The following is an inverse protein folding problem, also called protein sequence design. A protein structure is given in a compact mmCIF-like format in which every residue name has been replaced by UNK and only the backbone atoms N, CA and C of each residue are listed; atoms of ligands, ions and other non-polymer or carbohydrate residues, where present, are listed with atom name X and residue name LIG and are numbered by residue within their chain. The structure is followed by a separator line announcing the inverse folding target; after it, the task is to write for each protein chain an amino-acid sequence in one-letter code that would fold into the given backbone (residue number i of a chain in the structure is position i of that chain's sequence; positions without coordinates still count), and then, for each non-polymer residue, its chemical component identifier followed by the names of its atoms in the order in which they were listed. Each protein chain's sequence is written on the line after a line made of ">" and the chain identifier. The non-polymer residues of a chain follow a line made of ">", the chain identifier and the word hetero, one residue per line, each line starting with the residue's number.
data_IF_482725087650
#
_entry.id   IF_482725087650
#
_cell.length_a   1.000
_cell.length_b   1.000
_cell.length_c   1.000
_cell.angle_alpha   90.00
_cell.angle_beta   90.00
_cell.angle_gamma   90.00
#
_symmetry.space_group_name_H-M   'P 1'
#
loop_
_entity.id
_entity.type
_entity.pdbx_description
1 polymer ?
#
# COMPACT_ATOMS: atom_id res chain seq x y z
N UNK A 1 -1.16 2.98 58.01
CA UNK A 1 -0.71 1.84 57.34
C UNK A 1 0.46 2.24 56.29
N UNK A 2 1.58 2.19 56.55
CA UNK A 2 2.48 2.82 55.39
C UNK A 2 2.52 1.75 54.00
N UNK A 3 2.72 2.24 52.93
CA UNK A 3 2.39 1.06 51.60
C UNK A 3 4.00 0.42 51.82
N UNK A 4 4.03 -0.67 51.83
CA UNK A 4 4.70 -1.71 51.74
C UNK A 4 5.93 -1.64 50.57
N UNK A 5 5.58 -0.83 49.58
CA UNK A 5 6.35 -0.48 47.89
C UNK A 5 7.11 0.86 48.12
N UNK A 6 6.90 1.98 49.67
CA UNK A 6 8.08 3.11 49.70
C UNK A 6 9.54 2.70 49.82
N UNK A 7 9.81 1.25 50.11
CA UNK A 7 11.15 0.62 50.29
C UNK A 7 11.74 0.80 48.99
N UNK A 8 11.25 0.81 48.01
CA UNK A 8 11.95 0.36 46.84
C UNK A 8 11.98 1.52 45.87
N UNK A 9 11.30 3.10 46.27
CA UNK A 9 11.73 3.91 45.83
C UNK A 9 12.71 4.48 46.24
N UNK A 10 14.19 3.96 45.27
CA UNK A 10 15.49 4.53 45.28
C UNK A 10 15.46 5.72 44.54
N UNK A 11 16.32 6.69 45.09
CA UNK A 11 16.29 7.45 43.81
C UNK A 11 17.13 7.15 42.79
N UNK A 12 16.66 7.17 41.48
CA UNK A 12 17.67 6.50 40.39
C UNK A 12 18.38 7.99 40.09
N UNK A 13 19.60 8.09 40.55
CA UNK A 13 20.66 8.65 40.01
C UNK A 13 21.22 8.60 38.58
N UNK A 14 20.77 9.70 37.51
CA UNK A 14 21.01 9.06 36.20
C UNK A 14 23.29 8.98 36.58
N UNK A 15 23.66 7.72 35.94
CA UNK A 15 24.99 7.60 35.98
C UNK A 15 25.01 7.60 34.76
N UNK A 16 26.03 9.01 33.84
CA UNK A 16 26.54 9.14 33.21
C UNK A 16 27.45 7.36 32.81
N UNK A 17 27.09 6.96 31.17
CA UNK A 17 28.22 6.38 30.83
C UNK A 17 29.27 5.90 30.65
N UNK A 18 29.89 4.79 31.28
CA UNK A 18 31.39 4.91 31.33
C UNK A 18 32.07 5.58 30.26
N UNK A 19 32.95 6.94 30.22
CA UNK A 19 33.35 7.11 29.09
C UNK A 19 34.18 6.73 28.04
N UNK A 20 34.92 5.50 28.51
CA UNK A 20 35.61 4.53 27.52
C UNK A 20 34.37 4.08 26.44
N UNK A 21 33.42 3.44 26.99
CA UNK A 21 32.22 2.82 26.32
C UNK A 21 31.81 3.43 25.65
N UNK A 22 31.22 4.81 25.48
CA UNK A 22 30.78 6.17 25.19
C UNK A 22 31.74 6.18 23.98
N UNK A 23 33.48 6.16 23.90
CA UNK A 23 34.19 6.98 23.04
C UNK A 23 34.39 5.46 22.29
N UNK A 24 34.22 4.33 22.68
CA UNK A 24 34.54 3.13 22.01
C UNK A 24 32.90 2.90 20.96
N UNK A 25 31.87 3.03 21.22
CA UNK A 25 30.75 3.10 21.11
C UNK A 25 30.43 4.32 19.12
N UNK A 26 31.15 5.52 20.11
CA UNK A 26 31.02 6.41 19.04
C UNK A 26 32.60 6.24 17.90
N UNK A 27 33.56 5.57 17.97
CA UNK A 27 34.55 5.19 17.38
C UNK A 27 33.97 4.53 15.75
N UNK A 28 33.04 3.03 16.68
CA UNK A 28 32.46 2.42 16.24
C UNK A 28 31.20 2.88 15.21
N UNK A 29 30.44 4.22 15.53
CA UNK A 29 29.97 4.78 14.82
C UNK A 29 30.66 5.63 13.47
N UNK A 30 31.33 6.02 13.98
CA UNK A 30 32.18 6.46 12.84
C UNK A 30 32.75 5.83 11.93
N UNK A 31 33.17 4.75 12.18
CA UNK A 31 33.89 3.48 11.43
C UNK A 31 32.68 3.15 10.55
N UNK A 32 31.27 2.83 10.58
CA UNK A 32 30.38 2.63 10.29
C UNK A 32 29.95 3.48 8.63
N UNK A 33 29.81 4.80 9.56
CA UNK A 33 29.80 5.72 8.46
C UNK A 33 30.68 6.56 7.86
N UNK A 34 31.48 6.28 7.37
CA UNK A 34 32.67 6.48 7.30
C UNK A 34 32.84 6.31 5.94
N UNK A 35 32.69 7.31 4.42
CA UNK A 35 33.07 6.80 3.17
C UNK A 35 33.80 5.80 2.90
N UNK A 36 33.51 4.90 2.19
CA UNK A 36 34.89 4.42 0.90
C UNK A 36 35.36 5.46 0.66
N UNK A 37 36.80 5.55 0.16
CA UNK A 37 37.39 6.17 -1.04
C UNK A 37 37.53 5.71 -2.26
N UNK A 38 37.04 6.55 -3.07
CA UNK A 38 36.38 6.25 -4.81
C UNK A 38 37.63 5.84 -5.20
N UNK A 39 36.87 4.91 -6.23
CA UNK A 39 38.20 3.90 -7.47
C UNK A 39 38.44 4.96 -8.13
N UNK A 40 39.48 4.81 -8.79
CA UNK A 40 40.71 5.90 -9.48
C UNK A 40 40.50 5.40 -10.80
N UNK A 41 39.11 4.57 -11.07
CA UNK A 41 39.20 4.76 -12.87
C UNK A 41 37.33 5.38 -12.90
N UNK A 42 36.92 6.17 -12.04
CA UNK A 42 35.85 7.10 -11.56
C UNK A 42 35.86 8.46 -11.27
N UNK A 43 37.26 8.62 -12.47
CA UNK A 43 36.90 10.89 -12.56
C UNK A 43 36.41 10.92 -13.75
N UNK A 44 34.99 11.22 -13.59
CA UNK A 44 34.32 12.07 -14.60
C UNK A 44 34.95 12.82 -15.32
N UNK A 45 35.44 13.43 -16.32
CA UNK A 45 36.04 14.33 -16.79
C UNK A 45 34.61 15.37 -16.77
N UNK A 46 34.46 16.70 -16.39
CA UNK A 46 32.89 17.35 -16.42
C UNK A 46 33.27 18.31 -18.01
N UNK A 47 32.67 17.43 -18.27
CA UNK A 47 32.21 18.07 -20.01
C UNK A 47 31.02 18.59 -19.73
N UNK A 48 30.13 19.64 -19.98
CA UNK A 48 29.14 20.45 -20.07
C UNK A 48 28.27 20.14 -21.03
N UNK A 49 27.55 18.96 -21.41
CA UNK A 49 26.47 18.51 -22.58
C UNK A 49 25.56 17.91 -21.47
N UNK A 50 24.57 18.83 -21.68
CA UNK A 50 22.91 18.11 -21.00
C UNK A 50 22.41 16.95 -21.40
N UNK A 51 21.95 16.62 -20.36
CA UNK A 51 20.94 14.89 -20.36
C UNK A 51 22.03 14.31 -19.41
N UNK A 52 21.75 13.80 -18.20
CA UNK A 52 22.03 12.66 -17.76
C UNK A 52 21.57 13.05 -15.96
N UNK A 53 20.36 12.81 -15.92
CA UNK A 53 20.06 13.08 -14.12
C UNK A 53 20.09 11.48 -13.69
N UNK A 54 21.64 11.47 -12.85
CA UNK A 54 21.41 10.34 -11.60
C UNK A 54 20.95 9.96 -10.83
N UNK A 55 19.76 9.07 -11.12
CA UNK A 55 18.52 8.54 -10.96
C UNK A 55 19.36 7.79 -9.13
N UNK A 56 19.40 8.15 -8.32
CA UNK A 56 19.67 7.48 -7.20
C UNK A 56 18.25 6.68 -6.83
N UNK A 57 17.33 5.59 -7.16
CA UNK A 57 16.74 5.00 -7.60
C UNK A 57 16.76 4.22 -5.66
N UNK A 58 16.32 5.11 -5.04
CA UNK A 58 15.88 5.01 -3.85
C UNK A 58 14.65 3.82 -4.03
N UNK A 59 14.07 2.91 -3.25
CA UNK A 59 12.94 1.76 -3.62
C UNK A 59 11.66 2.71 -3.47
N UNK A 60 10.91 3.29 -4.12
CA UNK A 60 9.75 4.05 -3.76
C UNK A 60 8.56 2.32 -4.01
N UNK A 61 8.74 2.53 -3.12
CA UNK A 61 7.05 1.39 -2.87
C UNK A 61 6.33 2.32 -3.26
N UNK A 62 5.61 1.52 -4.24
CA UNK A 62 4.88 1.71 -5.24
C UNK A 62 3.08 1.42 -4.36
N UNK A 63 3.16 2.65 -3.41
CA UNK A 63 1.44 2.40 -2.75
C UNK A 63 0.55 2.56 -4.04
N UNK A 64 -0.27 1.61 -3.49
CA UNK A 64 -1.51 2.25 -5.03
C UNK A 64 -2.71 2.83 -4.49
N UNK A 65 -3.01 3.64 -3.34
CA UNK A 65 -3.46 4.15 -2.58
C UNK A 65 -2.93 5.10 -1.43
N UNK A 66 -2.49 6.29 -1.02
CA UNK A 66 -1.68 7.08 0.16
C UNK A 66 -2.94 7.72 0.63
N UNK A 67 -3.10 7.30 1.72
CA UNK A 67 -3.97 8.68 2.48
C UNK A 67 -3.89 9.75 2.61
N UNK A 68 -4.87 10.69 2.67
CA UNK A 68 -3.92 12.02 2.87
C UNK A 68 -5.05 12.48 4.19
N UNK A 69 -4.38 12.28 5.55
CA UNK A 69 -5.16 12.97 6.57
C UNK A 69 -4.92 14.27 6.67
N UNK A 70 -6.28 14.91 7.49
CA UNK A 70 -6.71 16.24 8.01
C UNK A 70 -6.48 15.96 9.33
N UNK A 71 -5.77 17.37 9.63
CA UNK A 71 -5.58 16.55 11.39
C UNK A 71 -5.50 18.25 12.16
N UNK A 72 -5.96 18.28 12.91
CA UNK A 72 -6.20 19.92 13.79
C UNK A 72 -4.68 20.97 14.38
N UNK A 73 -3.83 19.63 14.39
CA UNK A 73 -2.36 20.03 14.66
C UNK A 73 -1.50 18.83 14.07
N UNK A 74 -0.89 19.22 12.60
CA UNK A 74 0.00 18.86 11.98
C UNK A 74 0.81 18.56 12.63
N UNK A 75 1.98 19.43 12.97
CA UNK A 75 3.24 19.39 13.93
C UNK A 75 3.01 18.03 15.20
N UNK A 76 1.96 18.20 15.85
CA UNK A 76 1.92 17.28 17.23
C UNK A 76 1.43 15.71 16.49
N UNK A 77 0.71 15.93 15.31
CA UNK A 77 0.43 14.63 15.01
C UNK A 77 1.99 14.08 14.69
N UNK A 78 2.54 14.76 13.76
CA UNK A 78 4.16 14.13 13.33
C UNK A 78 5.03 13.60 14.59
N UNK A 79 4.98 14.43 15.27
CA UNK A 79 5.64 14.02 16.56
C UNK A 79 4.87 12.64 17.39
N UNK A 80 3.55 12.90 17.19
CA UNK A 80 2.98 11.39 17.98
C UNK A 80 3.14 10.71 16.78
N UNK A 81 2.90 10.20 15.69
CA UNK A 81 3.11 9.31 15.09
C UNK A 81 4.47 8.68 14.93
N UNK A 82 5.55 9.30 14.60
CA UNK A 82 6.96 9.16 15.12
C UNK A 82 6.80 7.95 16.51
N UNK A 83 6.76 8.79 17.80
CA UNK A 83 6.92 7.98 18.46
C UNK A 83 6.09 7.13 19.10
N UNK A 84 4.99 6.83 18.46
CA UNK A 84 3.80 5.82 18.66
C UNK A 84 4.26 4.67 17.56
N UNK A 85 3.56 5.38 16.16
CA UNK A 85 3.52 4.18 15.60
C UNK A 85 5.36 4.01 14.83
N UNK A 86 6.14 4.73 15.02
CA UNK A 86 7.38 4.40 14.28
C UNK A 86 7.52 5.46 13.25
N UNK A 87 6.93 5.83 12.82
CA UNK A 87 6.76 6.85 11.42
C UNK A 87 8.11 7.49 11.31
N UNK A 88 8.67 7.63 9.83
CA UNK A 88 9.70 8.36 9.42
C UNK A 88 9.23 9.74 8.56
N UNK A 89 9.62 10.99 8.94
CA UNK A 89 9.30 11.98 7.99
C UNK A 89 10.13 11.76 7.13
N UNK A 90 9.33 11.96 5.67
CA UNK A 90 10.60 12.22 4.43
C UNK A 90 9.97 13.65 4.11
N UNK A 91 9.10 14.02 4.14
CA UNK A 91 9.01 15.63 3.66
C UNK A 91 7.82 16.12 4.47
N UNK A 92 8.10 17.78 4.74
CA UNK A 92 7.02 18.93 5.29
C UNK A 92 7.56 19.95 4.83
N UNK A 93 5.92 20.68 4.61
CA UNK A 93 5.85 22.06 3.79
C UNK A 93 5.23 22.85 4.90
N UNK A 94 5.72 23.85 5.29
CA UNK A 94 4.63 24.74 6.38
C UNK A 94 4.67 25.90 5.57
N UNK A 95 3.69 26.06 5.47
CA UNK A 95 2.92 27.40 4.81
C UNK A 95 3.91 29.15 5.68
N UNK A 96 3.36 29.98 5.19
CA UNK A 96 3.62 31.15 5.63
C UNK A 96 3.01 32.05 7.32
N UNK A 97 1.38 31.06 7.40
CA UNK A 97 1.24 31.09 8.69
C UNK A 97 1.32 30.38 9.52
N UNK A 98 2.37 29.58 9.53
CA UNK A 98 2.65 28.32 10.34
C UNK A 98 2.40 27.35 10.46
N UNK A 99 1.21 27.01 9.73
CA UNK A 99 0.71 25.48 9.77
C UNK A 99 1.32 24.82 8.25
N UNK A 100 1.21 23.18 8.62
CA UNK A 100 1.81 22.23 7.56
C UNK A 100 0.89 21.87 6.59
N UNK A 101 1.08 23.07 5.21
CA UNK A 101 0.10 22.22 4.16
C UNK A 101 0.01 21.24 3.52
N UNK A 102 1.42 20.76 4.52
CA UNK A 102 1.26 19.31 3.30
C UNK A 102 2.86 18.26 4.20
N UNK A 103 2.42 17.61 4.33
CA UNK A 103 4.04 16.45 5.31
C UNK A 103 3.80 15.05 4.71
N UNK A 104 4.35 14.29 4.32
CA UNK A 104 5.07 12.77 4.30
C UNK A 104 5.81 12.26 5.38
N UNK A 105 5.14 10.80 5.63
CA UNK A 105 5.72 10.14 6.55
C UNK A 105 5.42 8.77 5.93
N UNK A 106 6.39 7.80 6.54
CA UNK A 106 6.35 6.26 6.13
C UNK A 106 6.21 5.99 7.67
N UNK A 107 5.75 4.45 7.63
CA UNK A 107 5.10 4.05 8.80
C UNK A 107 5.12 2.56 8.35
N UNK A 108 5.52 1.71 8.99
CA UNK A 108 5.50 0.16 8.48
C UNK A 108 5.75 -0.26 6.84
N UNK A 109 6.47 0.51 6.21
CA UNK A 109 6.98 0.62 4.86
C UNK A 109 5.21 1.64 3.90
N UNK A 110 4.71 1.78 4.78
CA UNK A 110 3.80 2.66 4.15
C UNK A 110 3.44 4.28 3.92
N UNK A 111 3.23 5.12 3.27
CA UNK A 111 3.50 6.53 3.29
C UNK A 111 2.09 6.93 3.22
N UNK A 112 2.07 7.96 4.04
CA UNK A 112 0.84 8.49 4.70
C UNK A 112 1.19 10.08 4.58
N UNK A 113 0.02 11.05 4.38
CA UNK A 113 0.15 12.54 3.99
C UNK A 113 -0.79 12.79 4.43
N UNK A 114 0.21 14.36 5.06
CA UNK A 114 -0.94 14.87 6.16
C UNK A 114 -0.74 16.62 6.39
N UNK A 115 -1.77 16.86 6.77
CA UNK A 115 -1.34 18.46 6.59
C UNK A 115 -2.80 18.96 7.77
N UNK A 116 -2.57 20.50 8.74
CA UNK A 116 -3.36 20.93 9.25
C UNK A 116 -4.75 21.29 8.39
N UNK A 117 -5.81 21.35 9.02
CA UNK A 117 -6.71 21.54 9.03
C UNK A 117 -7.10 22.98 8.26
N UNK A 118 -7.75 23.37 6.61
CA UNK A 118 -7.66 24.60 6.07
C UNK A 118 -9.65 24.52 6.40
N UNK A 119 -10.35 25.09 7.01
CA UNK A 119 -11.67 25.54 6.81
C UNK A 119 -12.09 26.21 5.81
N UNK A 120 -11.07 26.91 5.56
CA UNK A 120 -11.71 28.08 4.48
C UNK A 120 -11.44 27.31 2.94
N UNK A 121 -10.62 26.18 2.94
CA UNK A 121 -10.27 25.61 1.79
C UNK A 121 -11.25 24.20 1.68
N UNK A 122 -12.00 24.05 2.64
CA UNK A 122 -12.84 23.36 2.70
C UNK A 122 -12.03 21.84 3.55
N UNK A 123 -11.26 22.23 3.90
CA UNK A 123 -9.84 20.77 4.24
C UNK A 123 -10.22 20.22 6.05
N UNK A 124 -11.35 19.57 6.42
CA UNK A 124 -11.49 19.16 8.05
C UNK A 124 -10.98 18.03 8.12
N UNK A 125 -10.58 17.71 9.35
CA UNK A 125 -10.18 16.31 10.40
C UNK A 125 -11.65 15.85 10.49
N UNK A 126 -11.53 14.79 11.26
CA UNK A 126 -12.34 13.48 11.89
C UNK A 126 -13.34 14.56 12.54
N UNK A 127 -12.81 15.85 13.37
CA UNK A 127 -13.59 16.30 14.45
C UNK A 127 -14.84 17.23 14.14
N UNK A 128 -14.65 17.59 12.89
CA UNK A 128 -15.71 18.48 12.30
C UNK A 128 -17.00 17.62 12.00
N UNK A 129 -16.47 16.30 11.94
CA UNK A 129 -17.81 15.56 10.87
C UNK A 129 -18.23 14.28 11.96
N UNK A 130 -17.72 14.45 13.52
CA UNK A 130 -17.83 13.79 14.45
C UNK A 130 -17.52 12.40 14.80
N UNK A 131 -16.18 12.10 13.42
CA UNK A 131 -15.61 10.77 13.38
C UNK A 131 -14.76 10.75 12.44
N UNK A 132 -14.18 9.68 12.00
CA UNK A 132 -14.22 8.99 10.42
C UNK A 132 -14.67 8.20 9.94
N UNK A 133 -15.30 8.06 8.39
CA UNK A 133 -15.45 6.86 8.19
C UNK A 133 -14.76 5.60 7.44
N UNK A 134 -13.25 5.99 7.61
CA UNK A 134 -12.13 5.16 7.18
C UNK A 134 -11.44 4.63 8.21
N UNK A 135 -11.00 3.60 8.14
CA UNK A 135 -9.84 2.75 9.08
C UNK A 135 -8.92 2.68 8.27
N UNK A 136 -7.19 3.29 9.26
CA UNK A 136 -6.16 2.61 8.51
C UNK A 136 -5.72 1.49 9.23
N UNK A 137 -5.60 0.85 8.28
CA UNK A 137 -4.95 -0.72 8.62
C UNK A 137 -3.27 -0.94 8.92
N UNK A 138 -2.74 -1.06 9.61
CA UNK A 138 -1.29 -0.70 10.06
C UNK A 138 -0.90 -2.24 10.47
N UNK A 139 0.07 -2.98 9.68
CA UNK A 139 0.76 -4.00 10.41
C UNK A 139 2.06 -4.02 11.42
N UNK A 140 1.62 -4.72 12.76
CA UNK A 140 2.58 -3.94 13.41
C UNK A 140 3.12 -5.15 13.71
N UNK A 141 4.65 -4.97 14.63
CA UNK A 141 5.30 -6.45 15.08
C UNK A 141 4.56 -7.20 16.34
N UNK A 142 4.28 -5.87 16.98
CA UNK A 142 3.42 -6.20 18.07
C UNK A 142 2.19 -5.97 18.54
N UNK A 143 1.01 -6.09 18.60
CA UNK A 143 -0.22 -4.90 18.92
C UNK A 143 -0.28 -4.66 20.74
N UNK A 144 0.29 -5.72 21.39
CA UNK A 144 0.05 -5.79 22.35
C UNK A 144 1.08 -3.99 22.98
N UNK A 145 2.29 -4.39 22.19
CA UNK A 145 3.09 -3.18 22.55
C UNK A 145 2.68 -1.61 21.75
N UNK A 146 2.10 -1.79 20.78
CA UNK A 146 1.76 -0.93 19.86
C UNK A 146 0.56 0.11 20.76
N UNK A 147 -0.39 -1.06 21.17
CA UNK A 147 -2.11 -0.67 21.65
C UNK A 147 -1.23 -0.15 22.65
N UNK A 148 -0.33 -0.67 23.83
CA UNK A 148 -0.15 0.18 25.08
C UNK A 148 0.26 1.36 24.72
N UNK A 149 1.42 1.68 24.16
CA UNK A 149 2.03 2.72 23.53
C UNK A 149 0.81 3.78 23.28
N UNK A 150 0.42 3.63 22.31
CA UNK A 150 -0.86 4.43 21.66
C UNK A 150 -2.33 4.76 22.87
N UNK A 151 -1.80 3.97 23.74
CA UNK A 151 -3.19 4.55 24.68
C UNK A 151 -2.44 5.41 25.50
N UNK A 152 -1.47 5.12 26.19
CA UNK A 152 -0.32 5.94 26.82
C UNK A 152 -0.22 7.23 26.51
N UNK A 153 0.08 7.85 25.26
CA UNK A 153 0.73 8.75 24.12
C UNK A 153 -1.15 9.19 24.05
N UNK A 154 -1.86 8.86 24.30
CA UNK A 154 -3.52 9.56 24.64
C UNK A 154 -4.50 8.92 23.73
N UNK A 155 -4.66 7.80 22.59
CA UNK A 155 -5.40 7.18 21.87
C UNK A 155 -6.57 6.74 22.87
N UNK A 156 -7.40 7.04 22.48
CA UNK A 156 -8.43 6.60 22.82
C UNK A 156 -8.95 4.85 22.39
N UNK A 157 -9.63 4.13 23.20
CA UNK A 157 -9.54 2.24 23.10
C UNK A 157 -10.95 2.76 22.30
N UNK A 158 -10.88 1.78 21.16
CA UNK A 158 -12.72 0.91 20.41
C UNK A 158 -12.50 0.07 20.88
N UNK A 159 -11.40 -0.73 20.54
CA UNK A 159 -11.02 -2.17 20.73
C UNK A 159 -9.92 -2.72 21.42
N UNK A 160 -9.79 -3.59 22.49
CA UNK A 160 -8.70 -4.31 23.31
C UNK A 160 -8.47 -5.08 22.15
N UNK A 161 -7.06 -5.35 22.79
CA UNK A 161 -5.94 -6.52 21.95
C UNK A 161 -6.65 -7.76 22.09
N UNK A 162 -7.11 -8.45 20.72
CA UNK A 162 -7.58 -9.43 20.83
C UNK A 162 -7.36 -10.49 20.02
N UNK A 163 -7.19 -11.84 19.69
CA UNK A 163 -7.22 -13.03 18.99
C UNK A 163 -8.25 -13.38 17.99
N UNK A 164 -8.07 -13.15 16.79
CA UNK A 164 -9.09 -13.25 15.30
C UNK A 164 -8.81 -14.76 15.62
N UNK A 165 -10.70 -14.98 15.11
CA UNK A 165 -10.66 -16.64 14.67
C UNK A 165 -9.94 -16.27 12.95
N UNK A 166 -9.66 -15.56 12.18
CA UNK A 166 -8.55 -15.69 10.93
C UNK A 166 -7.23 -15.43 11.19
N UNK A 167 -6.63 -15.82 12.36
CA UNK A 167 -5.08 -16.00 12.58
C UNK A 167 -4.26 -14.83 12.86
N UNK A 168 -5.09 -13.77 13.17
CA UNK A 168 -4.67 -12.21 13.68
C UNK A 168 -4.88 -11.64 14.88
N UNK A 169 -4.02 -11.21 15.51
CA UNK A 169 -4.36 -10.68 17.24
C UNK A 169 -4.27 -9.22 16.19
N UNK A 170 -5.69 -8.72 16.25
CA UNK A 170 -5.77 -7.05 16.44
C UNK A 170 -6.32 -6.15 17.50
N UNK A 171 -6.43 -4.88 17.36
CA UNK A 171 -6.76 -3.77 17.92
C UNK A 171 -7.49 -2.56 17.46
N UNK A 172 -8.07 -1.62 17.75
CA UNK A 172 -8.43 -0.51 17.39
C UNK A 172 -8.83 0.58 18.21
N UNK A 173 -8.04 1.36 18.03
CA UNK A 173 -7.36 2.62 18.40
C UNK A 173 -8.17 3.71 17.67
N UNK A 174 -8.33 5.33 18.31
CA UNK A 174 -8.44 6.54 17.83
C UNK A 174 -7.57 7.27 18.24
N UNK A 175 -6.87 7.89 17.62
CA UNK A 175 -5.48 8.45 18.26
C UNK A 175 -6.54 10.03 18.02
N UNK A 176 -5.31 10.86 18.79
CA UNK A 176 -5.77 12.57 19.57
C UNK A 176 -6.23 13.47 18.41
N UNK A 177 -6.26 12.95 16.84
CA UNK A 177 -6.35 13.66 16.01
C UNK A 177 -7.12 13.26 15.90
N UNK A 178 -8.50 12.19 16.04
CA UNK A 178 -9.65 11.36 16.29
C UNK A 178 -9.64 10.40 14.64
N UNK A 179 -8.58 10.04 14.05
CA UNK A 179 -8.09 9.13 13.05
C UNK A 179 -8.59 7.58 14.03
N UNK A 180 -9.21 6.99 12.65
CA UNK A 180 -8.70 5.52 13.41
C UNK A 180 -8.20 4.52 12.84
N UNK A 181 -7.55 3.57 13.71
CA UNK A 181 -6.61 2.59 12.72
C UNK A 181 -6.83 1.54 13.75
N UNK A 182 -6.26 0.04 12.81
CA UNK A 182 -6.11 -1.22 13.17
C UNK A 182 -5.12 -1.26 13.02
N UNK A 183 -4.67 -1.62 13.96
CA UNK A 183 -3.28 -2.43 14.54
C UNK A 183 -3.44 -3.98 14.52
N UNK A 184 -2.74 -4.63 13.52
CA UNK A 184 -2.70 -5.83 13.36
C UNK A 184 -1.35 -6.33 13.05
N UNK A 185 -1.51 -7.61 13.87
CA UNK A 185 -0.28 -9.04 14.14
C UNK A 185 -0.62 -10.19 13.61
N UNK A 186 0.04 -11.15 12.35
CA UNK A 186 -0.18 -12.27 12.51
C UNK A 186 -0.02 -12.75 13.77
N UNK A 187 -0.46 -14.18 13.98
CA UNK A 187 -0.59 -14.87 15.21
C UNK A 187 0.59 -16.21 14.54
N UNK A 188 1.63 -16.27 15.00
CA UNK A 188 2.91 -16.98 14.52
C UNK A 188 2.46 -19.03 13.89
N UNK A 189 0.89 -19.37 14.62
CA UNK A 189 0.46 -20.92 14.17
C UNK A 189 1.00 -20.94 12.79
N UNK A 190 0.64 -19.80 11.86
CA UNK A 190 1.59 -19.89 10.61
C UNK A 190 2.97 -19.56 10.04
N UNK A 191 3.73 -19.56 11.37
CA UNK A 191 5.19 -19.06 10.87
C UNK A 191 6.30 -20.16 10.85
N UNK A 192 5.55 -21.16 11.51
CA UNK A 192 6.69 -22.10 11.95
C UNK A 192 6.81 -22.59 10.02
N UNK A 193 6.45 -23.07 9.39
CA UNK A 193 6.28 -23.72 8.19
C UNK A 193 7.24 -23.14 6.53
N UNK A 194 7.40 -21.20 7.67
CA UNK A 194 7.53 -20.56 6.65
C UNK A 194 9.48 -19.95 6.80
N UNK A 195 9.73 -19.48 7.86
CA UNK A 195 10.74 -19.19 8.60
C UNK A 195 12.12 -20.11 8.63
N UNK A 196 12.43 -20.59 8.10
CA UNK A 196 13.76 -21.38 8.24
C UNK A 196 14.78 -21.12 7.57
N UNK A 197 14.63 -20.37 5.96
CA UNK A 197 15.63 -20.13 5.18
C UNK A 197 15.36 -18.85 4.75
N UNK A 198 14.96 -17.50 5.69
CA UNK A 198 14.67 -16.23 4.91
C UNK A 198 15.69 -15.40 5.63
N UNK A 199 16.69 -14.63 4.40
CA UNK A 199 17.57 -13.89 5.35
C UNK A 199 16.51 -12.75 5.74
N UNK A 200 17.07 -11.67 6.44
CA UNK A 200 16.09 -10.61 7.03
C UNK A 200 16.84 -8.90 6.14
N UNK A 201 17.33 -9.02 4.95
CA UNK A 201 17.50 -8.57 4.59
C UNK A 201 17.11 -8.64 3.07
N UNK A 202 15.87 -9.49 2.57
CA UNK A 202 15.39 -10.29 1.53
C UNK A 202 14.11 -9.92 1.27
N UNK A 203 13.41 -8.80 1.29
CA UNK A 203 11.81 -8.62 1.03
C UNK A 203 11.50 -9.01 -0.41
N UNK A 204 11.74 -9.90 -0.89
CA UNK A 204 12.08 -10.63 -1.78
C UNK A 204 11.10 -10.11 -3.29
N UNK A 205 11.34 -10.00 -4.35
CA UNK A 205 9.87 -10.26 -5.71
C UNK A 205 9.17 -10.31 -5.13
N UNK A 206 7.79 -9.03 -5.20
CA UNK A 206 6.45 -9.97 -5.51
C UNK A 206 5.94 -11.32 -4.70
N UNK A 207 5.26 -10.61 -3.51
CA UNK A 207 5.40 -11.44 -1.60
C UNK A 207 4.21 -12.71 -2.52
N UNK A 208 4.94 -13.94 -3.11
CA UNK A 208 4.66 -15.15 -3.40
C UNK A 208 3.69 -15.51 -2.31
N UNK A 209 2.06 -15.22 -2.44
CA UNK A 209 1.32 -16.05 -1.47
C UNK A 209 1.53 -17.36 -1.56
N UNK A 210 2.32 -18.09 -0.13
CA UNK A 210 2.17 -19.47 0.21
C UNK A 210 0.83 -20.05 -0.10
N UNK A 211 -0.07 -20.22 -1.43
CA UNK A 211 -1.66 -20.01 -1.63
C UNK A 211 -1.10 -21.72 -0.85
N UNK A 212 -1.55 -22.59 0.53
CA UNK A 212 -2.14 -23.57 0.67
C UNK A 212 -3.83 -23.74 0.01
N UNK A 213 -3.52 -24.34 -0.67
CA UNK A 213 -4.79 -24.76 -2.04
C UNK A 213 -4.87 -24.23 -2.77
N UNK A 214 -6.10 -23.66 -3.68
CA UNK A 214 -6.33 -23.18 -5.04
C UNK A 214 -5.89 -21.76 -4.55
N UNK A 215 -5.11 -21.30 -5.82
CA UNK A 215 -4.18 -19.69 -6.63
C UNK A 215 -5.18 -19.26 -6.37
N UNK A 216 -5.39 -18.32 -5.61
CA UNK A 216 -6.50 -16.85 -5.93
C UNK A 216 -6.47 -16.75 -7.35
N UNK A 217 -7.51 -17.03 -8.12
CA UNK A 217 -7.67 -16.11 -9.58
C UNK A 217 -7.81 -14.35 -9.49
N UNK A 218 -6.88 -13.87 -9.94
CA UNK A 218 -6.86 -12.27 -10.48
C UNK A 218 -7.68 -11.87 -11.43
N UNK A 219 -7.88 -10.78 -11.39
CA UNK A 219 -8.24 -9.80 -12.90
C UNK A 219 -6.42 -10.18 -13.81
N UNK A 220 -6.82 -10.72 -14.68
CA UNK A 220 -5.73 -10.98 -15.64
C UNK A 220 -5.80 -9.37 -16.76
N UNK A 221 -6.92 -8.77 -16.92
CA UNK A 221 -7.11 -7.77 -17.96
C UNK A 221 -8.63 -7.02 -17.56
N UNK A 222 -8.43 -5.56 -18.04
CA UNK A 222 -9.34 -4.56 -17.61
C UNK A 222 -9.71 -4.45 -19.33
N UNK A 223 -11.02 -4.08 -19.38
CA UNK A 223 -11.57 -3.94 -20.76
C UNK A 223 -12.51 -2.63 -20.46
N UNK A 224 -12.51 -1.35 -20.83
CA UNK A 224 -13.08 0.31 -21.00
C UNK A 224 -13.89 -0.16 -22.29
N UNK A 225 -14.89 0.22 -22.28
CA UNK A 225 -15.94 0.58 -23.09
C UNK A 225 -15.77 1.82 -23.54
N UNK A 226 -15.65 2.12 -24.82
CA UNK A 226 -15.61 3.68 -25.57
C UNK A 226 -16.65 3.66 -26.84
N UNK A 227 -17.32 4.61 -27.08
CA UNK A 227 -17.87 4.97 -28.48
C UNK A 227 -17.12 5.28 -29.42
N UNK A 228 -15.52 6.11 -28.97
CA UNK A 228 -14.48 6.17 -30.21
C UNK A 228 -13.47 6.02 -29.43
N UNK A 229 -12.96 5.53 -29.93
CA UNK A 229 -11.41 4.62 -29.64
C UNK A 229 -9.90 5.59 -30.02
N UNK A 230 -10.31 6.49 -31.25
CA UNK A 230 -9.40 8.03 -31.05
C UNK A 230 -9.37 8.77 -30.13
N UNK A 231 -10.90 9.42 -29.81
CA UNK A 231 -11.00 10.04 -28.86
C UNK A 231 -10.70 9.78 -27.37
N UNK A 232 -10.76 8.68 -26.82
CA UNK A 232 -10.55 7.98 -25.54
C UNK A 232 -8.84 7.70 -25.68
N UNK A 233 -8.07 7.37 -26.68
CA UNK A 233 -6.62 7.06 -26.53
C UNK A 233 -5.95 9.36 -26.57
N UNK A 234 -6.71 9.81 -27.29
CA UNK A 234 -6.18 11.27 -27.19
C UNK A 234 -6.52 11.52 -25.71
N UNK A 235 -8.03 11.55 -25.19
CA UNK A 235 -7.91 11.95 -23.49
C UNK A 235 -7.20 11.23 -23.00
N UNK A 236 -6.97 9.93 -22.71
CA UNK A 236 -6.45 9.50 -21.23
C UNK A 236 -4.91 9.41 -21.84
N UNK A 237 -4.56 9.34 -23.24
CA UNK A 237 -3.16 9.83 -23.30
C UNK A 237 -2.63 11.35 -23.02
N UNK A 238 -3.38 12.11 -22.88
CA UNK A 238 -3.04 13.64 -22.55
C UNK A 238 -3.40 13.36 -20.83
N UNK A 239 -4.10 12.98 -20.47
CA UNK A 239 -4.42 12.53 -19.04
C UNK A 239 -3.43 11.88 -18.22
N UNK A 240 -3.15 10.72 -18.65
CA UNK A 240 -2.92 9.62 -17.50
C UNK A 240 -1.16 8.98 -18.10
N UNK A 241 -1.05 9.90 -19.38
CA UNK A 241 0.09 9.73 -20.46
C UNK A 241 -0.18 8.24 -20.98
N UNK A 242 -1.28 7.72 -21.23
CA UNK A 242 -1.44 5.96 -21.54
C UNK A 242 -1.24 6.16 -22.75
N UNK A 243 -0.09 5.14 -23.32
CA UNK A 243 0.28 4.99 -25.00
C UNK A 243 -0.81 3.42 -25.21
N UNK A 244 -1.67 3.94 -25.92
CA UNK A 244 -3.00 3.07 -26.54
C UNK A 244 -1.96 2.63 -27.78
N UNK A 245 -1.91 1.51 -28.05
CA UNK A 245 -1.56 0.53 -29.37
C UNK A 245 -2.90 -0.49 -29.81
N UNK A 246 -2.69 -0.66 -31.34
CA UNK A 246 -3.71 -1.24 -31.54
C UNK A 246 -3.70 -2.68 -30.82
N UNK A 247 -5.36 -3.09 -30.50
CA UNK A 247 -5.73 -4.31 -29.76
C UNK A 247 -5.24 -5.76 -30.89
N UNK A 248 -5.52 -6.68 -30.63
CA UNK A 248 -5.58 -7.74 -31.61
C UNK A 248 -7.14 -8.12 -31.85
N UNK A 249 -8.04 -7.08 -32.02
CA UNK A 249 -9.18 -7.35 -32.22
C UNK A 249 -9.60 -5.70 -32.98
N UNK A 250 -10.43 -5.80 -34.29
CA UNK A 250 -10.91 -4.64 -34.76
C UNK A 250 -12.16 -4.26 -33.65
N UNK A 251 -11.41 -2.57 -33.26
CA UNK A 251 -12.15 -1.83 -32.42
C UNK A 251 -11.51 -1.76 -31.11
N UNK A 252 -10.11 -2.90 -30.84
CA UNK A 252 -9.41 -2.98 -29.69
C UNK A 252 -8.44 -2.09 -29.48
N UNK A 253 -7.69 -1.44 -28.21
CA UNK A 253 -6.82 -0.68 -28.29
C UNK A 253 -6.17 -0.86 -26.79
N UNK A 254 -5.01 -1.84 -26.95
CA UNK A 254 -4.05 -2.10 -25.62
C UNK A 254 -3.32 -0.78 -24.77
N UNK A 255 -3.31 -0.63 -23.78
CA UNK A 255 -2.84 0.53 -22.91
C UNK A 255 -1.32 -0.30 -22.75
N UNK A 256 -0.39 0.09 -23.47
CA UNK A 256 0.84 -0.60 -23.51
C UNK A 256 2.10 -0.39 -22.42
N UNK A 257 1.90 0.87 -21.35
CA UNK A 257 2.79 1.29 -20.80
C UNK A 257 2.27 1.01 -19.54
N UNK A 258 1.33 0.32 -18.97
CA UNK A 258 0.81 0.15 -17.52
C UNK A 258 0.86 -1.50 -16.96
N UNK A 259 1.86 -1.47 -15.86
CA UNK A 259 2.08 -2.76 -15.42
C UNK A 259 0.70 -3.92 -15.46
N UNK A 260 -0.23 -3.45 -14.95
CA UNK A 260 -1.65 -4.26 -14.92
C UNK A 260 -2.15 -4.20 -16.56
N UNK A 261 -2.10 -5.59 -17.22
CA UNK A 261 -2.68 -5.23 -18.70
C UNK A 261 -4.02 -4.50 -18.48
N UNK A 262 -4.50 -3.72 -19.51
CA UNK A 262 -5.85 -3.29 -19.74
C UNK A 262 -5.84 -2.07 -21.10
N UNK A 263 -7.17 -2.25 -21.75
CA UNK A 263 -7.34 -1.55 -23.15
C UNK A 263 -8.72 -0.83 -22.96
N UNK A 264 -8.94 -0.62 -23.66
CA UNK A 264 -10.48 0.01 -24.73
C UNK A 264 -10.74 -1.21 -25.83
N UNK A 265 -12.26 -0.82 -26.00
CA UNK A 265 -12.63 -1.20 -26.94
C UNK A 265 -14.08 -0.66 -27.29
N UNK A 266 -13.75 -0.31 -28.37
CA UNK A 266 -14.97 0.43 -29.37
C UNK A 266 -16.28 -0.30 -29.44
N UNK A 267 -17.40 0.34 -29.34
CA UNK A 267 -19.01 -0.43 -29.22
C UNK A 267 -19.84 0.64 -29.27
N UNK A 268 -20.84 0.46 -29.97
CA UNK A 268 -22.05 1.28 -30.86
C UNK A 268 -23.08 0.66 -29.64
N UNK A 269 -23.76 1.90 -28.65
CA UNK A 269 -24.91 1.72 -28.18
C UNK A 269 -24.17 1.06 -26.41
N UNK A 270 -25.45 1.62 -25.85
CA UNK A 270 -25.35 1.13 -23.99
C UNK A 270 -24.67 -0.28 -23.71
N UNK A 271 -23.48 -0.94 -23.23
CA UNK A 271 -22.79 -1.75 -23.07
C UNK A 271 -23.69 -2.69 -21.79
N UNK A 272 -24.24 -4.00 -22.47
CA UNK A 272 -24.98 -4.79 -21.78
C UNK A 272 -23.36 -5.53 -20.87
N UNK A 273 -24.08 -4.70 -19.51
CA UNK A 273 -23.06 -5.30 -18.55
C UNK A 273 -22.26 -4.11 -17.73
N UNK A 274 -22.18 -3.12 -18.37
CA UNK A 274 -21.58 -1.33 -17.99
C UNK A 274 -20.45 -1.45 -18.92
N UNK A 275 -19.65 -0.36 -18.37
CA UNK A 275 -18.53 0.82 -19.17
C UNK A 275 -17.07 -0.14 -19.12
N UNK A 276 -16.84 -1.23 -18.04
CA UNK A 276 -16.00 -2.35 -17.78
C UNK A 276 -16.06 -3.42 -17.70
N UNK A 277 -15.10 -4.12 -17.91
CA UNK A 277 -15.51 -5.35 -18.16
C UNK A 277 -14.05 -6.34 -17.50
N UNK A 278 -14.20 -6.74 -16.10
CA UNK A 278 -13.18 -7.63 -15.71
C UNK A 278 -13.25 -9.12 -16.25
N UNK A 279 -11.87 -9.07 -16.73
CA UNK A 279 -11.30 -10.24 -17.01
C UNK A 279 -10.38 -10.74 -15.99
N UNK A 280 -11.09 -12.31 -15.83
CA UNK A 280 -10.15 -13.21 -14.40
C UNK A 280 -8.74 -14.23 -15.36
N UNK A 281 -8.23 -14.45 -14.89
CA UNK A 281 -7.30 -15.39 -15.67
C UNK A 281 -7.39 -16.68 -15.64
N UNK A 282 -7.77 -17.81 -15.64
CA UNK A 282 -7.94 -19.47 -15.24
C UNK A 282 -7.07 -20.28 -16.02
N UNK A 283 -6.42 -20.95 -15.91
CA UNK A 283 -5.55 -22.17 -16.49
C UNK A 283 -6.42 -23.05 -17.57
N UNK A 284 -8.00 -22.85 -17.01
CA UNK A 284 -8.76 -23.67 -18.00
C UNK A 284 -10.19 -23.33 -17.48
N UNK A 285 -10.84 -22.52 -18.95
CA UNK A 285 -12.24 -22.11 -18.79
C UNK A 285 -13.17 -22.78 -18.11
N UNK A 286 -13.23 -24.31 -18.67
CA UNK A 286 -14.53 -25.15 -18.44
C UNK A 286 -14.45 -25.77 -17.24
N UNK A 287 -13.58 -25.76 -16.25
CA UNK A 287 -14.05 -25.92 -14.51
C UNK A 287 -14.64 -25.10 -13.67
N UNK A 288 -14.11 -23.49 -14.74
CA UNK A 288 -14.24 -22.49 -14.14
C UNK A 288 -16.19 -22.08 -14.12
N UNK A 289 -16.18 -22.24 -15.55
CA UNK A 289 -17.51 -21.95 -16.37
C UNK A 289 -19.01 -23.09 -15.46
N UNK A 290 -18.44 -24.46 -15.03
CA UNK A 290 -19.54 -25.07 -14.61
C UNK A 290 -19.29 -24.94 -13.16
N UNK A 291 -18.21 -24.20 -12.49
CA UNK A 291 -18.63 -23.59 -11.10
C UNK A 291 -19.26 -22.25 -10.83
N UNK A 292 -19.23 -21.64 -11.90
CA UNK A 292 -20.28 -20.15 -12.42
C UNK A 292 -21.67 -21.17 -12.20
N UNK A 293 -21.72 -21.77 -12.43
CA UNK A 293 -23.00 -22.35 -12.57
C UNK A 293 -23.59 -23.01 -11.29
N UNK A 294 -22.69 -23.61 -10.62
CA UNK A 294 -23.18 -24.29 -10.09
C UNK A 294 -23.28 -23.25 -8.66
N UNK A 295 -22.48 -22.54 -8.63
CA UNK A 295 -23.07 -20.96 -7.87
C UNK A 295 -23.82 -20.42 -8.09
N UNK A 296 -24.95 -20.42 -9.15
CA UNK A 296 -26.04 -19.74 -9.52
C UNK A 296 -25.55 -18.77 -10.40
N UNK A 297 -24.92 -18.60 -10.46
CA UNK A 297 -24.19 -17.57 -11.84
C UNK A 297 -24.62 -18.36 -13.02
N UNK A 298 -23.90 -17.48 -14.43
CA UNK A 298 -24.72 -17.89 -15.94
C UNK A 298 -23.30 -17.84 -16.76
N UNK A 299 -23.03 -19.11 -17.54
CA UNK A 299 -22.42 -18.62 -18.83
C UNK A 299 -23.03 -17.94 -20.19
N UNK A 300 -22.82 -16.65 -20.93
CA UNK A 300 -23.39 -16.41 -21.46
C UNK A 300 -23.11 -16.77 -23.31
N UNK A 301 -21.77 -16.18 -22.94
CA UNK A 301 -20.69 -16.87 -24.13
C UNK A 301 -19.49 -17.13 -24.01
N UNK A 302 -19.17 -18.69 -24.97
CA UNK A 302 -17.42 -18.68 -25.16
C UNK A 302 -17.29 -18.42 -26.10
N UNK A 303 -15.82 -17.81 -25.97
CA UNK A 303 -15.60 -17.10 -27.40
C UNK A 303 -14.12 -17.69 -28.03
N UNK A 304 -13.31 -17.86 -28.41
CA UNK A 304 -11.54 -18.09 -29.21
C UNK A 304 -11.34 -17.19 -30.16
N UNK A 305 -10.15 -17.20 -29.30
CA UNK A 305 -9.30 -15.69 -30.22
C UNK A 305 -7.93 -16.82 -30.58
N UNK A 306 -6.80 -15.59 -31.46
CA UNK A 306 -5.30 -16.18 -31.46
C UNK A 306 -4.91 -15.65 -29.67
N UNK A 307 -5.05 -14.76 -29.41
CA UNK A 307 -4.92 -14.49 -27.85
C UNK A 307 -5.11 -15.64 -26.65
N UNK A 308 -5.97 -16.41 -26.62
CA UNK A 308 -6.74 -17.16 -25.95
C UNK A 308 -7.95 -17.24 -26.34
N UNK A 309 -8.82 -17.63 -25.03
CA UNK A 309 -10.52 -17.99 -25.22
C UNK A 309 -10.88 -17.31 -23.69
N UNK A 310 -12.25 -16.62 -23.99
CA UNK A 310 -13.16 -15.86 -22.51
C UNK A 310 -14.28 -16.77 -22.72
N UNK A 311 -15.10 -16.99 -21.17
CA UNK A 311 -16.27 -17.33 -21.11
C UNK A 311 -16.90 -15.97 -20.61
N UNK A 312 -18.31 -15.49 -20.36
CA UNK A 312 -18.92 -14.08 -20.53
C UNK A 312 -19.70 -14.83 -19.20
N UNK A 313 -19.73 -14.34 -17.95
CA UNK A 313 -19.85 -14.58 -17.17
C UNK A 313 -20.97 -13.72 -16.71
N UNK A 314 -22.01 -14.00 -15.84
CA UNK A 314 -22.93 -13.52 -14.61
C UNK A 314 -22.89 -13.98 -13.58
N UNK A 315 -22.55 -13.56 -11.92
CA UNK A 315 -23.08 -14.37 -10.69
C UNK A 315 -24.51 -14.38 -10.54
N UNK A 316 -24.45 -14.54 -9.73
CA UNK A 316 -25.96 -14.74 -9.18
C UNK A 316 -27.01 -13.45 -8.64
N UNK A 317 -25.95 -12.23 -8.68
CA UNK A 317 -25.88 -10.94 -7.89
C UNK A 317 -26.20 -9.79 -9.48
N UNK A 318 -26.10 -10.48 -10.65
CA UNK A 318 -25.98 -9.47 -11.83
C UNK A 318 -24.35 -9.00 -12.34
N UNK A 319 -23.54 -9.01 -11.43
CA UNK A 319 -22.04 -8.33 -11.83
C UNK A 319 -21.81 -9.69 -12.98
N UNK A 320 -21.35 -8.78 -14.82
CA UNK A 320 -20.63 -9.09 -15.25
C UNK A 320 -18.95 -9.42 -15.44
N UNK A 321 -18.78 -10.69 -15.81
CA UNK A 321 -17.14 -10.36 -15.57
C UNK A 321 -17.01 -11.67 -16.30
N UNK A 322 -15.23 -12.01 -16.82
CA UNK A 322 -14.96 -12.75 -17.73
C UNK A 322 -14.34 -13.53 -17.39
N UNK A 323 -14.41 -15.25 -17.50
CA UNK A 323 -12.85 -16.00 -17.24
C UNK A 323 -12.16 -15.81 -19.01
N UNK A 324 -11.12 -15.60 -18.66
CA UNK A 324 -9.58 -15.76 -19.55
C UNK A 324 -8.86 -16.65 -19.54
N UNK A 325 -8.84 -17.78 -20.19
CA UNK A 325 -7.43 -18.26 -20.93
C UNK A 325 -6.63 -17.85 -21.63
N UNK A 326 -5.10 -17.72 -21.44
CA UNK A 326 -4.48 -17.11 -22.61
C UNK A 326 -3.71 -18.30 -23.54
N UNK A 327 -3.92 -18.21 -24.25
CA UNK A 327 -3.13 -18.97 -25.46
C UNK A 327 -1.26 -19.13 -25.22
N UNK A 328 -1.03 -19.70 -25.03
CA UNK A 328 0.70 -19.63 -25.05
C UNK A 328 1.48 -19.29 -26.20
N UNK A 329 2.60 -18.03 -25.34
CA UNK A 329 3.01 -17.08 -25.62
C UNK A 329 2.30 -15.58 -25.91
N UNK A 330 0.98 -15.40 -24.80
CA UNK A 330 0.23 -14.42 -24.82
C UNK A 330 0.59 -14.24 -23.26
#
# INVERSE_FOLDING_TARGET
>A
MADPFDVLRLPTTPVAPDPRFAAALRARLEEALAPEPPDPDTVPAISLRGGDTVTTTEPTTTHALTPYLAVHDAAAALDWYRDVLGAIETSRFVGDDGRVGHAEITIGGARVMLADEYPEAGVHGPRHFGGTSVTLHLEVVDVDHSFALAVREGAEVEREPSDQFHGNRNALVRDPFGHRWMLNQPIDAVRADAAADADPGDFGDVREYAVTGRRPVEPGYITMRTGDLERARTFFGALFAWEVEPGSLEGGGHIANTRFPMGFFQAEGPAEGGPVTLYFRVDDIEPYAARVEELGGQVLTRNQYPSGGNAECVDDQGFRFDLFQPAPGY
#
